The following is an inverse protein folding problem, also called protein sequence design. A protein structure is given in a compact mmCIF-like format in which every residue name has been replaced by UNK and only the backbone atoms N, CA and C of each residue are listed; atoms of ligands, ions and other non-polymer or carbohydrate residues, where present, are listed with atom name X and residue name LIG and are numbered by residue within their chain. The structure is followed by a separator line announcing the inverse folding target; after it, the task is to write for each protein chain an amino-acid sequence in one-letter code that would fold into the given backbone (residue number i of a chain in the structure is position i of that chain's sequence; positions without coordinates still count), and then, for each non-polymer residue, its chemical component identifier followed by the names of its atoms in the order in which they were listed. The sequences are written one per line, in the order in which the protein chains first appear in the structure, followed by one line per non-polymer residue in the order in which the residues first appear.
data_IF_845181598417
#
_entry.id   IF_845181598417
#
_cell.length_a   1.000
_cell.length_b   1.000
_cell.length_c   1.000
_cell.angle_alpha   90.00
_cell.angle_beta   90.00
_cell.angle_gamma   90.00
#
_symmetry.space_group_name_H-M   'P 1'
#
loop_
_entity.id
_entity.type
_entity.pdbx_description
1 polymer ?
#
# COMPACT_ATOMS: atom_id res chain seq x y z
N UNK A 1 1.21 12.13 23.38
CA UNK A 1 2.18 12.21 21.41
C UNK A 1 1.28 11.76 20.78
N UNK A 2 1.55 13.01 19.33
CA UNK A 2 0.23 12.66 18.48
C UNK A 2 1.43 11.57 17.42
N UNK A 3 0.86 10.59 16.77
CA UNK A 3 1.35 9.81 16.00
C UNK A 3 0.62 10.78 14.43
N UNK A 4 1.44 10.69 13.68
CA UNK A 4 0.39 10.22 12.15
C UNK A 4 0.78 9.03 11.64
N UNK A 5 -0.32 8.48 10.87
CA UNK A 5 0.15 6.99 10.25
C UNK A 5 -0.19 7.20 8.95
N UNK A 6 0.30 6.95 7.86
CA UNK A 6 -0.24 6.64 6.78
C UNK A 6 -0.81 5.62 6.10
N UNK A 7 -1.78 5.76 5.20
CA UNK A 7 -2.50 4.71 5.15
C UNK A 7 -2.94 4.40 3.77
N UNK A 8 -3.39 3.33 3.19
CA UNK A 8 -3.54 2.95 1.81
C UNK A 8 -5.24 2.08 1.89
N UNK A 9 -6.14 2.30 1.18
CA UNK A 9 -7.28 1.63 0.89
C UNK A 9 -7.41 1.04 -0.29
N UNK A 10 -7.29 -0.13 0.15
CA UNK A 10 -7.32 -1.54 -0.81
C UNK A 10 -8.60 -1.40 -1.67
N UNK A 11 -9.73 -0.85 -0.65
CA UNK A 11 -11.27 -0.76 -1.89
C UNK A 11 -11.28 0.23 -3.03
N UNK A 12 -10.78 1.38 -2.74
CA UNK A 12 -10.59 2.62 -3.35
C UNK A 12 -9.71 3.08 -4.19
N UNK A 13 -8.31 2.32 -3.42
CA UNK A 13 -6.90 2.53 -4.18
C UNK A 13 -6.62 4.12 -3.58
N UNK A 14 -7.14 4.72 -2.28
CA UNK A 14 -6.95 5.80 -2.05
C UNK A 14 -5.77 5.97 -0.91
N UNK A 15 -4.52 6.71 -1.30
CA UNK A 15 -3.54 6.86 0.28
C UNK A 15 -4.33 7.97 1.07
N UNK A 16 -4.49 8.23 2.38
CA UNK A 16 -4.50 9.09 3.33
C UNK A 16 -3.94 8.63 4.98
N UNK A 17 -4.07 9.62 5.42
CA UNK A 17 -3.00 10.18 6.65
C UNK A 17 -3.67 10.10 7.87
N UNK A 18 -3.67 9.58 8.78
CA UNK A 18 -4.57 9.66 10.00
C UNK A 18 -3.49 10.11 11.31
N UNK A 19 -4.01 10.97 12.03
CA UNK A 19 -3.71 11.74 13.01
C UNK A 19 -4.56 10.81 14.47
N UNK A 20 -3.37 10.08 15.36
CA UNK A 20 -3.94 9.66 16.39
C UNK A 20 -3.54 9.73 17.55
N UNK A 21 -4.19 9.75 18.80
CA UNK A 21 -3.63 10.15 19.87
C UNK A 21 -3.21 8.37 20.65
N UNK A 22 -2.59 8.30 20.86
CA UNK A 22 -1.51 6.78 21.03
C UNK A 22 -1.75 6.15 19.99
N UNK A 23 -2.14 4.78 20.22
CA UNK A 23 -1.66 3.95 18.51
C UNK A 23 -2.75 4.05 18.09
N UNK A 24 -2.59 3.64 16.49
CA UNK A 24 -3.75 3.26 15.61
C UNK A 24 -4.20 1.66 15.72
N UNK A 25 -5.51 2.19 16.37
CA UNK A 25 -6.37 1.33 16.49
C UNK A 25 -7.08 0.63 15.37
N UNK A 26 -7.58 -0.51 15.10
CA UNK A 26 -8.15 -0.95 13.92
C UNK A 26 -9.94 -0.30 13.85
N UNK A 27 -10.39 0.26 14.69
CA UNK A 27 -11.70 0.91 14.76
C UNK A 27 -11.22 2.27 14.05
N UNK A 28 -9.89 3.00 13.61
CA UNK A 28 -9.30 4.12 13.13
C UNK A 28 -9.31 3.56 11.72
N UNK A 29 -9.06 2.39 11.33
CA UNK A 29 -8.32 2.14 9.59
C UNK A 29 -9.79 2.19 9.02
N UNK A 30 -10.67 3.04 8.65
CA UNK A 30 -12.09 2.97 8.30
C UNK A 30 -11.51 4.16 7.26
N UNK A 31 -11.46 4.01 5.42
CA UNK A 31 -11.23 5.10 4.82
C UNK A 31 -12.47 5.80 4.94
N UNK A 32 -12.25 7.26 4.50
CA UNK A 32 -13.40 8.54 5.06
C UNK A 32 -14.17 8.25 3.31
N UNK A 33 -13.41 7.88 2.66
CA UNK A 33 -14.10 7.81 0.84
C UNK A 33 -15.61 6.85 1.09
N UNK A 34 -14.99 6.22 1.50
CA UNK A 34 -15.63 4.78 0.55
C UNK A 34 -15.97 3.63 1.95
N UNK A 35 -15.95 4.27 3.22
CA UNK A 35 -15.88 3.39 4.65
C UNK A 35 -15.70 1.98 4.59
N UNK A 36 -14.40 1.59 3.54
CA UNK A 36 -14.07 0.24 3.84
C UNK A 36 -13.13 0.13 5.05
N UNK A 37 -13.34 -0.64 5.62
CA UNK A 37 -12.22 -1.57 6.42
C UNK A 37 -10.83 -2.15 6.16
N UNK A 38 -10.97 -2.19 4.58
CA UNK A 38 -9.33 -2.63 3.70
C UNK A 38 -8.61 -1.52 3.86
N UNK A 39 -7.93 -1.48 4.93
CA UNK A 39 -6.78 -0.68 4.94
C UNK A 39 -5.78 -0.96 5.92
N UNK A 40 -4.53 -0.56 5.02
CA UNK A 40 -3.61 -0.90 4.98
C UNK A 40 -2.52 0.07 5.60
N UNK A 41 -1.40 0.23 6.49
CA UNK A 41 -0.59 0.85 7.10
C UNK A 41 0.51 0.84 5.98
N UNK A 42 1.14 2.05 5.44
CA UNK A 42 1.96 2.16 4.72
C UNK A 42 3.17 2.49 5.57
N UNK A 43 4.02 1.23 5.86
CA UNK A 43 5.07 1.17 6.96
C UNK A 43 6.24 2.16 5.99
N UNK A 44 6.67 4.06 5.90
CA UNK A 44 7.69 4.21 5.33
C UNK A 44 9.10 4.19 6.53
N UNK A 45 9.17 2.41 7.06
CA UNK A 45 9.90 2.06 7.97
C UNK A 45 10.60 0.77 7.44
N UNK A 46 11.29 0.09 6.76
CA UNK A 46 12.32 -0.92 6.19
C UNK A 46 11.78 -2.05 7.23
N UNK A 47 10.95 -3.04 6.66
CA UNK A 47 10.87 -3.73 5.96
C UNK A 47 10.39 -4.79 4.73
N UNK A 48 11.20 -5.13 4.10
CA UNK A 48 11.44 -5.74 2.74
C UNK A 48 10.71 -7.36 3.54
N UNK A 49 9.62 -7.60 3.01
CA UNK A 49 9.65 -8.47 2.59
C UNK A 49 7.84 -8.77 2.01
N UNK A 50 7.61 -8.46 1.22
CA UNK A 50 7.05 -10.03 -0.29
C UNK A 50 5.37 -10.12 -0.28
N UNK A 51 4.82 -9.67 -1.22
CA UNK A 51 4.47 -10.62 -2.06
C UNK A 51 3.40 -10.14 -3.00
N UNK A 52 3.88 -8.64 -3.51
CA UNK A 52 3.42 -8.55 -5.06
C UNK A 52 4.08 -9.04 -5.98
N UNK A 53 3.48 -9.97 -6.90
CA UNK A 53 3.89 -10.77 -8.25
C UNK A 53 4.45 -9.47 -9.19
N UNK A 54 5.23 -9.52 -9.62
CA UNK A 54 6.06 -8.72 -10.69
C UNK A 54 4.63 -8.57 -11.83
N UNK A 55 3.50 -7.56 -11.80
CA UNK A 55 3.58 -7.37 -12.86
C UNK A 55 4.22 -6.49 -13.75
N UNK A 56 4.44 -6.94 -14.91
CA UNK A 56 5.40 -6.23 -16.10
C UNK A 56 6.61 -6.58 -16.19
N UNK A 57 7.27 -7.24 -15.83
CA UNK A 57 8.41 -7.46 -16.42
C UNK A 57 8.06 -8.06 -17.59
N UNK A 58 8.78 -6.88 -18.41
CA UNK A 58 9.31 -7.00 -19.77
C UNK A 58 9.64 -8.53 -20.60
N UNK A 59 9.03 -9.50 -20.90
CA UNK A 59 9.78 -10.40 -21.36
C UNK A 59 9.31 -10.34 -22.93
N UNK A 60 9.89 -9.21 -23.69
CA UNK A 60 10.62 -9.43 -25.13
C UNK A 60 11.76 -9.37 -25.45
N UNK A 61 12.33 -10.62 -24.76
CA UNK A 61 13.85 -10.80 -25.50
C UNK A 61 13.69 -10.74 -27.14
N UNK A 62 13.86 -9.55 -27.71
CA UNK A 62 14.17 -9.58 -28.93
C UNK A 62 15.59 -10.41 -29.06
N UNK A 63 15.50 -11.48 -29.71
CA UNK A 63 16.77 -12.02 -30.59
C UNK A 63 16.90 -11.75 -31.70
N UNK A 64 18.29 -11.82 -32.18
CA UNK A 64 18.12 -10.90 -33.49
C UNK A 64 18.24 -12.69 -34.19
N UNK A 65 17.45 -13.60 -34.80
CA UNK A 65 17.84 -14.26 -35.41
C UNK A 65 18.16 -13.80 -36.56
N UNK A 66 19.60 -13.95 -37.10
CA UNK A 66 20.00 -13.68 -38.52
C UNK A 66 20.69 -15.16 -39.17
N UNK A 67 19.68 -15.64 -40.16
CA UNK A 67 20.37 -16.37 -40.88
C UNK A 67 21.07 -15.82 -42.20
#
# INVERSE_FOLDING_TARGET
MMGSFDLHCRACGRDFEVFVQGFLKETHKVCPDCCSREVEQRLTGGFVHQSSKPVGGGSHTCGPSFG
#
